data_IF_079132080383
#
_entry.id   IF_079132080383
#
_cell.length_a   1.000
_cell.length_b   1.000
_cell.length_c   1.000
_cell.angle_alpha   90.00
_cell.angle_beta   90.00
_cell.angle_gamma   90.00
#
_symmetry.space_group_name_H-M   'P 1'
#
loop_
_entity.id
_entity.type
_entity.pdbx_description
1 polymer ?
#
# COMPACT_ATOMS: atom_id res chain seq x y z
N UNK A 1 -13.23 -12.24 14.21
CA UNK A 1 -11.75 -12.12 13.09
C UNK A 1 -10.47 -11.82 13.77
N UNK A 2 -9.82 -13.07 14.41
CA UNK A 2 -8.68 -12.76 15.15
C UNK A 2 -7.32 -12.64 13.85
N UNK A 3 -6.73 -11.91 14.90
CA UNK A 3 -5.41 -11.32 14.51
C UNK A 3 -4.34 -11.92 14.92
N UNK A 4 -2.98 -11.91 14.81
CA UNK A 4 -1.79 -12.17 15.30
C UNK A 4 -0.97 -11.21 15.04
N UNK A 5 -0.18 -10.63 16.14
CA UNK A 5 0.53 -9.32 16.67
C UNK A 5 1.89 -9.85 16.04
N UNK A 6 2.27 -9.21 15.02
CA UNK A 6 3.57 -9.51 14.54
C UNK A 6 4.92 -8.20 14.96
N UNK A 7 4.73 -6.87 15.09
CA UNK A 7 5.95 -6.34 15.41
C UNK A 7 4.65 -5.04 15.74
N UNK A 8 5.79 -4.15 16.75
CA UNK A 8 5.18 -2.77 17.15
C UNK A 8 6.17 -1.75 16.54
N UNK A 9 6.18 -0.73 16.00
CA UNK A 9 6.64 0.50 16.16
C UNK A 9 6.49 1.64 16.86
N UNK A 10 7.81 2.13 17.56
CA UNK A 10 7.35 3.52 17.70
C UNK A 10 7.62 4.67 16.75
N UNK A 11 6.74 5.17 16.22
CA UNK A 11 6.81 6.41 15.32
C UNK A 11 7.79 7.43 15.41
N UNK A 12 8.13 7.55 16.60
CA UNK A 12 8.87 8.98 16.94
C UNK A 12 10.26 8.25 17.17
N UNK A 13 10.53 6.94 17.29
CA UNK A 13 12.22 6.72 17.30
C UNK A 13 12.65 6.07 15.81
N UNK A 14 11.70 5.36 15.57
CA UNK A 14 11.47 4.35 14.52
C UNK A 14 11.72 2.62 15.45
N UNK A 15 12.12 2.65 16.51
CA UNK A 15 12.58 1.70 17.17
C UNK A 15 11.51 0.59 16.58
N UNK A 16 11.86 -0.75 15.93
CA UNK A 16 10.61 -2.06 16.12
C UNK A 16 11.17 -2.96 16.95
N UNK A 17 9.96 -3.22 17.85
CA UNK A 17 9.83 -4.00 18.97
C UNK A 17 9.35 -5.30 17.79
N UNK A 18 9.75 -6.40 17.34
CA UNK A 18 9.27 -7.98 16.75
C UNK A 18 8.82 -8.50 17.68
N UNK A 19 7.66 -9.19 17.60
CA UNK A 19 7.08 -10.00 18.44
C UNK A 19 7.37 -11.14 18.21
N UNK A 20 6.75 -11.57 16.63
CA UNK A 20 6.93 -12.58 16.15
C UNK A 20 8.30 -12.85 15.33
N UNK A 21 9.52 -13.82 15.92
CA UNK A 21 10.88 -13.06 15.12
C UNK A 21 11.00 -14.92 14.13
N UNK A 22 9.88 -15.52 13.61
CA UNK A 22 9.54 -16.03 13.26
C UNK A 22 8.80 -16.16 11.63
N UNK A 23 8.11 -14.77 11.88
CA UNK A 23 7.18 -14.03 10.46
C UNK A 23 8.45 -14.01 9.34
N UNK A 24 8.34 -14.57 8.24
CA UNK A 24 8.59 -13.98 7.24
C UNK A 24 7.57 -13.94 6.53
N UNK A 25 7.71 -12.86 4.97
CA UNK A 25 6.93 -12.45 4.48
C UNK A 25 7.63 -12.44 2.58
N UNK A 26 6.84 -13.10 2.05
CA UNK A 26 7.46 -12.46 0.59
C UNK A 26 5.85 -12.53 -0.32
N UNK A 27 5.96 -11.34 -1.32
CA UNK A 27 4.94 -11.72 -2.10
C UNK A 27 5.00 -12.43 -3.97
N UNK A 28 4.50 -12.94 -3.48
CA UNK A 28 4.70 -14.53 -4.43
C UNK A 28 4.44 -14.28 -6.02
N UNK A 29 5.20 -14.52 -6.74
CA UNK A 29 5.21 -13.97 -8.26
C UNK A 29 3.87 -15.10 -8.77
N UNK A 30 3.11 -14.23 -9.77
CA UNK A 30 2.09 -14.99 -10.96
C UNK A 30 1.21 -15.32 -9.88
N UNK A 31 0.87 -14.93 -8.49
CA UNK A 31 -0.39 -15.29 -7.70
C UNK A 31 -1.41 -14.13 -8.03
N UNK A 32 -1.42 -13.43 -8.17
CA UNK A 32 -2.58 -12.55 -8.78
C UNK A 32 -3.96 -12.46 -7.13
N UNK A 33 -3.74 -13.22 -5.91
CA UNK A 33 -4.76 -13.39 -4.71
C UNK A 33 -5.57 -11.71 -4.66
N UNK A 34 -4.45 -11.26 -4.34
CA UNK A 34 -4.77 -9.98 -3.37
C UNK A 34 -5.69 -9.27 -4.69
N UNK A 35 -5.61 -9.39 -6.16
CA UNK A 35 -6.36 -8.77 -6.89
C UNK A 35 -7.70 -9.47 -7.20
N UNK A 36 -7.99 -10.17 -6.81
CA UNK A 36 -9.10 -10.94 -7.34
C UNK A 36 -10.04 -10.62 -5.76
N UNK A 37 -9.10 -11.47 -4.56
CA UNK A 37 -10.47 -11.58 -3.09
C UNK A 37 -10.31 -10.26 -2.70
N UNK A 38 -9.62 -9.15 -2.81
CA UNK A 38 -10.01 -7.70 -2.29
C UNK A 38 -10.34 -6.47 -3.06
N UNK A 39 -10.80 -6.25 -2.05
CA UNK A 39 -11.23 -4.93 -2.21
C UNK A 39 -10.66 -3.75 -1.51
N UNK A 40 -10.06 -2.92 -2.58
CA UNK A 40 -8.97 -2.17 -2.53
C UNK A 40 -9.44 -0.44 -2.24
N UNK A 41 -9.07 0.03 -1.17
CA UNK A 41 -9.79 1.78 -0.98
C UNK A 41 -8.44 2.59 -1.65
N UNK A 42 -8.72 3.35 -2.56
CA UNK A 42 -7.95 4.18 -2.87
C UNK A 42 -8.00 5.83 -2.41
N UNK A 43 -6.60 5.63 -1.90
CA UNK A 43 -7.07 7.63 -1.31
C UNK A 43 -6.47 8.08 -2.40
N UNK A 44 -7.02 9.63 -1.73
CA UNK A 44 -6.36 11.18 -2.91
C UNK A 44 -5.05 10.80 -3.61
N UNK A 45 -4.44 10.47 -2.76
CA UNK A 45 -3.07 10.59 -3.16
C UNK A 45 -2.95 9.13 -4.34
N UNK A 46 -3.35 8.40 -4.26
CA UNK A 46 -3.35 7.19 -5.04
C UNK A 46 -4.14 7.55 -6.22
N UNK A 47 -5.14 7.87 -6.15
CA UNK A 47 -5.59 8.74 -7.25
C UNK A 47 -5.06 9.53 -8.21
N UNK A 48 -4.55 10.66 -7.50
CA UNK A 48 -3.41 11.26 -8.03
C UNK A 48 -2.44 10.91 -8.63
N UNK A 49 -1.60 9.36 -7.91
CA UNK A 49 -0.68 9.02 -8.50
C UNK A 49 -0.54 8.13 -9.73
N UNK A 50 -1.94 7.78 -10.17
CA UNK A 50 -2.33 6.72 -11.11
C UNK A 50 -3.04 7.86 -12.11
N UNK A 51 -3.46 8.43 -12.02
CA UNK A 51 -3.79 9.45 -13.04
C UNK A 51 -2.32 10.24 -13.65
N UNK A 52 -1.34 10.54 -13.11
CA UNK A 52 0.16 11.02 -13.65
C UNK A 52 0.50 9.91 -14.43
N UNK A 53 0.14 8.34 -14.16
CA UNK A 53 0.80 7.63 -15.63
C UNK A 53 0.38 7.41 -16.41
N UNK A 54 -1.01 8.39 -16.76
CA UNK A 54 -2.25 9.04 -18.18
C UNK A 54 -3.48 7.64 -17.81
N UNK A 55 -4.02 7.31 -16.61
CA UNK A 55 -4.95 6.97 -16.61
C UNK A 55 -5.82 7.61 -16.48
N UNK A 56 -7.27 7.74 -17.26
CA UNK A 56 -8.45 8.45 -16.94
C UNK A 56 -8.64 8.08 -15.53
N UNK A 57 -9.65 8.89 -14.60
CA UNK A 57 -9.97 8.62 -13.29
C UNK A 57 -11.16 7.42 -13.21
N UNK A 58 -12.28 7.95 -14.21
CA UNK A 58 -13.28 6.93 -14.55
C UNK A 58 -13.16 5.80 -14.80
N UNK A 59 -11.57 5.11 -15.26
CA UNK A 59 -11.03 4.02 -15.92
C UNK A 59 -11.31 3.20 -14.58
N UNK A 60 -10.22 3.91 -13.45
CA UNK A 60 -10.10 2.46 -12.47
C UNK A 60 -10.81 3.20 -11.20
N UNK A 61 -11.62 3.94 -10.69
CA UNK A 61 -12.29 4.55 -9.44
C UNK A 61 -13.12 3.94 -9.65
N UNK A 62 -13.96 3.77 -8.99
CA UNK A 62 -15.43 3.22 -8.24
C UNK A 62 -16.05 4.34 -7.26
N UNK A 63 -16.65 4.96 -8.04
CA UNK A 63 -17.23 5.71 -6.92
C UNK A 63 -18.77 5.34 -6.06
N UNK A 64 -19.07 4.48 -6.29
CA UNK A 64 -20.64 3.78 -5.79
C UNK A 64 -19.75 3.10 -4.47
N UNK A 65 -18.16 2.35 -4.79
CA UNK A 65 -17.84 1.74 -3.57
C UNK A 65 -17.01 2.59 -2.62
N UNK A 66 -17.90 3.19 -1.46
CA UNK A 66 -17.00 3.86 -0.26
C UNK A 66 -16.17 3.05 0.78
N UNK A 67 -15.37 3.32 1.09
CA UNK A 67 -14.67 2.82 2.34
C UNK A 67 -14.71 3.49 3.82
N UNK A 68 -14.93 3.36 5.00
CA UNK A 68 -15.22 3.96 5.68
C UNK A 68 -14.37 3.25 7.19
N UNK A 69 -13.72 3.77 7.89
CA UNK A 69 -13.60 3.57 9.53
C UNK A 69 -14.25 4.31 10.56
N UNK A 70 -14.99 3.55 11.42
CA UNK A 70 -16.41 4.69 11.82
C UNK A 70 -16.38 5.65 11.01
N UNK A 71 -16.30 6.52 11.62
CA UNK A 71 -17.70 8.14 10.50
C UNK A 71 -16.28 8.65 9.76
N UNK A 72 -15.13 8.02 9.52
CA UNK A 72 -14.01 8.59 8.78
C UNK A 72 -14.27 7.93 7.63
N UNK A 73 -14.64 8.83 6.24
CA UNK A 73 -14.55 7.97 5.01
C UNK A 73 -12.96 7.86 5.02
N UNK A 74 -12.64 6.94 4.10
CA UNK A 74 -10.94 6.22 3.57
C UNK A 74 -10.84 6.29 2.03
N UNK A 75 -11.92 6.70 1.49
CA UNK A 75 -12.05 6.72 -0.41
C UNK A 75 -12.54 5.66 -0.64
N UNK A 76 -12.46 5.54 -2.40
CA UNK A 76 -13.04 5.01 -3.20
C UNK A 76 -12.39 4.03 -3.57
N UNK A 77 -13.26 2.54 -4.04
CA UNK A 77 -12.83 1.38 -4.64
C UNK A 77 -12.14 1.68 -5.88
N UNK A 78 -11.25 0.73 -5.62
CA UNK A 78 -10.32 0.32 -7.38
C UNK A 78 -11.50 -0.53 -8.16
N UNK A 79 -11.74 -0.01 -9.25
CA UNK A 79 -12.79 -0.67 -10.04
C UNK A 79 -11.83 -2.47 -10.10
N UNK A 80 -13.30 -3.14 -10.07
CA UNK A 80 -12.90 -4.42 -10.76
C UNK A 80 -13.66 -4.90 -12.10
N UNK A 81 -13.16 -6.24 -13.13
CA UNK A 81 -13.35 -5.76 -14.12
C UNK A 81 -14.41 -6.82 -14.23
N UNK A 82 -15.78 -6.44 -15.30
CA UNK A 82 -17.01 -7.30 -15.10
C UNK A 82 -17.16 -8.40 -15.52
N UNK A 83 -16.01 -8.85 -15.98
CA UNK A 83 -15.75 -10.42 -16.93
C UNK A 83 -15.49 -11.39 -15.68
N UNK A 84 -14.45 -11.21 -14.63
CA UNK A 84 -13.64 -11.89 -13.85
C UNK A 84 -13.67 -11.41 -12.43
N UNK A 85 -14.06 -10.22 -11.91
CA UNK A 85 -13.94 -9.23 -10.97
C UNK A 85 -12.64 -9.46 -10.24
N UNK A 86 -11.83 -9.29 -11.04
CA UNK A 86 -10.29 -9.12 -10.80
C UNK A 86 -9.90 -7.42 -11.22
N UNK A 87 -9.25 -6.94 -10.22
CA UNK A 87 -8.79 -5.75 -10.49
C UNK A 87 -8.55 -5.14 -11.80
N UNK A 88 -8.67 -3.97 -11.97
CA UNK A 88 -8.52 -3.61 -13.64
C UNK A 88 -7.36 -3.24 -13.75
N UNK A 89 -6.20 -3.03 -13.11
CA UNK A 89 -4.67 -3.67 -13.11
C UNK A 89 -4.20 -4.77 -13.42
N UNK A 90 -4.99 -6.02 -13.36
CA UNK A 90 -4.19 -7.23 -12.91
C UNK A 90 -4.21 -7.32 -14.30
N UNK A 91 -2.64 -7.90 -15.03
CA UNK A 91 -2.39 -8.80 -16.69
C UNK A 91 -3.26 -9.56 -16.17
N UNK A 92 -4.37 -10.48 -16.96
CA UNK A 92 -4.67 -11.59 -16.93
C UNK A 92 -4.15 -12.63 -17.57
N UNK A 93 -3.13 -12.57 -18.26
CA UNK A 93 -2.16 -13.92 -19.06
C UNK A 93 -0.84 -13.80 -17.27
N UNK A 94 -0.32 -12.31 -17.68
CA UNK A 94 0.81 -12.71 -16.63
C UNK A 94 0.48 -12.89 -15.59
N UNK A 95 -0.95 -12.99 -14.93
CA UNK A 95 -1.02 -12.69 -13.39
C UNK A 95 -0.11 -11.60 -12.56
N UNK A 96 0.21 -10.87 -13.41
CA UNK A 96 1.25 -9.23 -12.66
C UNK A 96 0.24 -7.91 -12.53
N UNK A 97 0.73 -6.99 -11.65
CA UNK A 97 -0.08 -6.18 -12.06
C UNK A 97 0.85 -4.56 -12.63
N UNK A 98 -0.12 -4.25 -13.73
CA UNK A 98 0.27 -3.35 -14.62
C UNK A 98 0.61 -2.07 -13.83
N UNK A 99 0.67 -1.57 -12.97
CA UNK A 99 0.91 -0.51 -12.02
C UNK A 99 2.07 -0.44 -11.03
N UNK A 100 2.48 -1.64 -10.61
CA UNK A 100 3.02 -2.71 -9.70
C UNK A 100 3.46 -1.23 -8.43
N UNK A 101 4.62 -0.51 -9.46
CA UNK A 101 5.47 0.11 -8.73
C UNK A 101 4.76 0.96 -7.94
N UNK A 102 3.60 1.59 -8.79
CA UNK A 102 2.61 2.64 -8.41
C UNK A 102 1.52 2.22 -7.99
N UNK A 103 1.35 1.13 -6.84
CA UNK A 103 0.22 0.24 -6.12
C UNK A 103 -0.35 1.34 -5.39
N UNK A 104 -2.05 1.39 -5.16
CA UNK A 104 -2.34 2.03 -4.17
C UNK A 104 -1.60 1.65 -2.67
N UNK A 105 -1.86 2.16 -1.62
CA UNK A 105 -1.21 2.38 -0.44
C UNK A 105 -1.25 0.78 0.12
N UNK A 106 -2.51 0.68 -0.11
CA UNK A 106 -3.54 -0.61 0.44
C UNK A 106 -2.86 -1.96 -0.27
N UNK A 107 -2.78 -1.89 -1.38
CA UNK A 107 -1.68 -2.99 -2.54
C UNK A 107 -0.34 -2.99 -1.19
N UNK A 108 0.35 -1.95 -1.57
CA UNK A 108 1.48 -2.31 -0.38
C UNK A 108 1.77 -2.48 0.69
N UNK A 109 0.37 -2.37 1.63
CA UNK A 109 0.05 -2.79 3.05
C UNK A 109 -0.03 -4.14 2.82
N UNK A 110 -0.78 -4.98 1.95
CA UNK A 110 -1.47 -6.27 2.03
C UNK A 110 0.17 -6.86 2.18
N UNK A 111 -0.29 -8.29 3.21
CA UNK A 111 -1.11 -8.78 4.14
C UNK A 111 -1.52 -8.11 5.62
N UNK A 112 -1.02 -6.91 5.66
CA UNK A 112 -0.77 -6.20 6.73
C UNK A 112 -1.84 -5.46 7.30
N UNK A 113 -1.90 -5.62 8.90
CA UNK A 113 -3.40 -4.22 9.27
C UNK A 113 -2.62 -3.60 10.28
N UNK A 114 -2.31 -2.95 10.37
CA UNK A 114 -1.36 -1.27 10.83
C UNK A 114 -2.65 -0.80 11.88
N UNK A 115 -2.71 -0.69 12.83
CA UNK A 115 -3.22 -0.16 14.11
C UNK A 115 -2.41 1.24 14.81
N UNK A 116 -2.52 2.29 14.42
CA UNK A 116 -1.89 3.56 14.74
C UNK A 116 -2.58 3.70 16.44
N UNK A 117 -1.69 3.32 17.62
CA UNK A 117 -2.15 3.86 19.17
C UNK A 117 -1.12 4.85 19.77
N UNK A 118 -1.43 6.17 20.12
CA UNK A 118 -1.14 7.29 20.06
C UNK A 118 0.46 7.41 19.31
N UNK A 119 1.85 7.12 19.69
CA UNK A 119 2.92 7.24 19.16
C UNK A 119 3.52 5.22 18.28
N UNK A 120 2.20 4.51 18.59
CA UNK A 120 2.89 3.14 18.27
C UNK A 120 2.52 2.65 17.68
N UNK A 121 2.89 1.98 16.48
CA UNK A 121 2.26 1.13 14.98
C UNK A 121 2.08 0.02 15.44
N UNK A 122 1.10 -0.61 15.44
CA UNK A 122 1.18 -2.29 15.64
C UNK A 122 0.91 -2.87 14.16
N UNK A 123 1.46 -3.62 13.87
CA UNK A 123 1.29 -4.61 12.75
C UNK A 123 0.85 -5.79 13.34
N UNK A 124 -0.34 -6.18 12.42
CA UNK A 124 -0.97 -8.17 12.85
C UNK A 124 -1.08 -8.29 11.43
N UNK A 125 -1.19 -9.80 11.12
CA UNK A 125 -2.02 -10.06 10.19
C UNK A 125 -3.14 -10.83 10.32
N UNK A 126 -4.20 -11.20 9.93
CA UNK A 126 -5.30 -12.02 10.09
C UNK A 126 -4.78 -13.25 10.01
N UNK A 127 -5.32 -14.20 11.39
CA UNK A 127 -5.09 -16.01 11.73
C UNK A 127 -5.30 -16.78 10.14
N UNK A 128 -6.71 -16.10 9.34
CA UNK A 128 -7.44 -17.02 8.57
C UNK A 128 -6.88 -16.40 7.08
N UNK A 129 -5.43 -15.25 7.49
CA UNK A 129 -4.80 -15.27 5.80
C UNK A 129 -4.30 -16.11 4.99
N UNK A 130 -5.41 -16.03 4.04
CA UNK A 130 -4.78 -17.27 2.72
C UNK A 130 -3.54 -16.59 2.04
N UNK A 131 -3.18 -15.66 2.08
CA UNK A 131 -2.26 -15.34 1.39
C UNK A 131 -0.89 -16.16 1.33
N UNK A 132 -0.20 -16.92 0.48
CA UNK A 132 0.59 -17.77 0.39
C UNK A 132 1.94 -17.34 0.28
N UNK A 133 2.22 -15.56 0.37
CA UNK A 133 3.58 -15.15 0.98
C UNK A 133 3.75 -15.17 2.88
N UNK A 134 2.67 -15.12 3.14
CA UNK A 134 2.61 -15.59 4.53
C UNK A 134 3.96 -16.70 5.34
N UNK A 135 5.01 -16.37 6.18
CA UNK A 135 5.96 -17.87 6.37
C UNK A 135 6.36 -18.21 5.09
N UNK A 136 6.81 -17.37 3.79
CA UNK A 136 7.57 -18.04 3.15
C UNK A 136 8.85 -18.48 2.88
N UNK A 137 9.37 -19.66 2.79
CA UNK A 137 10.80 -19.89 2.99
C UNK A 137 11.71 -18.62 2.61
N UNK A 138 11.63 -17.99 1.35
CA UNK A 138 12.30 -16.97 1.03
C UNK A 138 12.05 -15.40 1.27
N UNK A 139 10.57 -15.55 2.21
CA UNK A 139 10.85 -14.39 2.70
C UNK A 139 11.38 -13.75 3.60
N UNK A 140 11.31 -12.54 3.46
CA UNK A 140 11.69 -11.16 4.43
C UNK A 140 11.61 -11.32 5.78
N UNK A 141 12.17 -10.71 6.50
CA UNK A 141 11.88 -10.53 8.30
C UNK A 141 11.07 -9.39 8.04
N UNK A 142 10.47 -9.61 9.24
CA UNK A 142 9.30 -8.25 9.42
C UNK A 142 9.91 -6.57 9.46
N UNK A 143 11.18 -6.32 9.94
CA UNK A 143 12.28 -5.12 9.82
C UNK A 143 12.57 -4.99 8.42
N UNK A 144 12.48 -6.00 7.45
CA UNK A 144 12.88 -5.24 6.23
C UNK A 144 11.69 -4.79 5.44
N UNK A 145 10.57 -5.83 5.54
CA UNK A 145 9.00 -5.16 5.39
C UNK A 145 8.88 -3.86 5.58
N UNK A 146 8.72 -3.66 6.52
CA UNK A 146 8.52 -1.75 7.17
C UNK A 146 9.60 -1.06 7.03
N UNK A 147 10.71 -1.21 6.80
CA UNK A 147 11.17 -0.34 5.93
C UNK A 147 11.07 -0.10 4.48
N UNK A 148 10.65 -1.06 3.66
CA UNK A 148 10.41 -1.36 2.28
C UNK A 148 9.52 -0.09 1.99
N UNK A 149 8.15 -1.00 2.65
CA UNK A 149 6.84 -0.36 2.29
C UNK A 149 6.13 0.54 3.45
N UNK A 150 6.39 0.49 4.59
CA UNK A 150 5.44 1.28 5.68
C UNK A 150 6.19 2.91 5.96
N UNK A 151 7.15 2.78 5.10
CA UNK A 151 7.81 4.66 4.90
C UNK A 151 6.93 5.65 5.08
N UNK A 152 5.57 5.19 4.00
CA UNK A 152 4.58 6.25 3.98
C UNK A 152 3.75 6.67 4.95
N UNK A 153 3.73 5.56 5.89
CA UNK A 153 2.54 5.36 7.10
C UNK A 153 3.95 5.82 8.50
N UNK A 154 4.89 5.44 8.82
CA UNK A 154 5.51 6.15 9.76
C UNK A 154 5.75 7.81 9.45
N UNK A 155 6.19 7.96 8.35
CA UNK A 155 6.27 9.25 7.98
C UNK A 155 5.17 10.62 7.95
N UNK A 156 4.16 9.88 7.95
CA UNK A 156 2.38 10.32 7.99
C UNK A 156 2.09 10.97 9.69
N UNK A 157 3.60 10.45 10.48
CA UNK A 157 3.16 11.35 11.97
C UNK A 157 1.94 12.20 11.96
N UNK A 158 2.05 13.11 11.48
CA UNK A 158 1.57 14.42 11.62
C UNK A 158 0.99 14.86 10.52
N UNK A 159 -0.18 15.31 10.63
CA UNK A 159 -0.58 16.58 9.40
C UNK A 159 -1.98 15.64 8.83
N UNK A 160 -3.38 15.47 9.45
CA UNK A 160 -4.64 15.06 9.73
C UNK A 160 -5.13 16.02 9.04
N UNK A 161 -4.58 17.56 9.07
CA UNK A 161 -5.37 18.35 8.62
C UNK A 161 -4.82 19.84 8.18
N UNK A 162 -4.42 19.79 6.81
CA UNK A 162 -4.12 21.47 6.23
C UNK A 162 -2.96 21.31 5.61
N UNK A 163 -3.51 21.71 4.05
CA UNK A 163 -2.56 22.65 3.54
C UNK A 163 -1.49 23.50 3.90
N UNK A 164 -0.19 22.85 2.76
CA UNK A 164 1.14 23.62 2.73
C UNK A 164 0.58 24.00 1.27
N UNK A 165 -0.22 25.21 1.47
CA UNK A 165 -0.17 26.36 0.02
C UNK A 165 1.50 26.63 -0.02
N UNK A 166 1.88 26.98 -1.50
CA UNK A 166 2.61 27.58 -2.37
C UNK A 166 3.93 28.34 -1.07
N UNK A 167 5.38 27.85 -1.38
CA UNK A 167 6.31 28.97 -2.21
C UNK A 167 7.77 28.09 -2.42
N UNK A 168 8.01 28.23 -3.40
CA UNK A 168 9.13 28.43 -4.12
C UNK A 168 10.53 27.33 -3.53
N UNK A 169 10.61 26.45 -4.66
CA UNK A 169 11.60 25.69 -5.14
C UNK A 169 12.06 26.00 -6.65
N UNK A 170 12.46 26.79 -7.45
CA UNK A 170 12.82 26.86 -9.05
C UNK A 170 14.46 26.07 -8.45
N UNK A 171 14.25 25.11 -9.64
CA UNK A 171 15.67 23.72 -9.56
C UNK A 171 15.70 24.04 -10.80
N UNK A 172 16.69 24.89 -12.11
CA UNK A 172 16.96 24.37 -13.38
C UNK A 172 18.04 23.45 -13.29
N UNK A 173 17.84 22.47 -14.32
CA UNK A 173 18.82 21.75 -14.52
C UNK A 173 20.09 22.56 -15.60
N UNK A 174 20.72 23.20 -15.13
CA UNK A 174 22.33 23.14 -15.72
C UNK A 174 23.03 21.77 -16.27
N UNK A 175 23.15 21.26 -17.30
CA UNK A 175 24.34 20.94 -17.78
C UNK A 175 24.43 19.99 -17.76
N UNK A 176 24.54 18.83 -18.97
CA UNK A 176 25.41 17.72 -19.17
C UNK A 176 25.63 17.60 -20.96
N UNK A 177 26.95 18.27 -20.85
CA UNK A 177 27.44 18.78 -22.27
C UNK A 177 27.33 17.35 -23.35
N UNK A 178 27.25 17.51 -24.37
CA UNK A 178 27.60 17.22 -25.64
C UNK A 178 28.39 15.77 -25.60
N UNK A 179 27.71 15.46 -26.39
CA UNK A 179 28.96 13.97 -26.85
C UNK A 179 27.83 13.60 -28.38
N UNK A 180 28.36 13.73 -29.62
CA UNK A 180 28.12 13.63 -30.86
C UNK A 180 26.63 14.25 -31.44
#
# INVERSE_FOLDING_TARGET
MERELIAIVDMKTGEVEVVKEDFRFKCVEDCAKCCIENDVPLREEDIERIKALGYDEDYFVDYTKMFYRGPRFLGYGIKKRPFDDACIFLDPETKKCRIYEHRPLACKLYPFILIKHENKLEIYIKKDNICPGINHPEGDPIEVIIEKYFGEVIKGGEDGTRRIGQKDLEYSPKGLQNVV
#
